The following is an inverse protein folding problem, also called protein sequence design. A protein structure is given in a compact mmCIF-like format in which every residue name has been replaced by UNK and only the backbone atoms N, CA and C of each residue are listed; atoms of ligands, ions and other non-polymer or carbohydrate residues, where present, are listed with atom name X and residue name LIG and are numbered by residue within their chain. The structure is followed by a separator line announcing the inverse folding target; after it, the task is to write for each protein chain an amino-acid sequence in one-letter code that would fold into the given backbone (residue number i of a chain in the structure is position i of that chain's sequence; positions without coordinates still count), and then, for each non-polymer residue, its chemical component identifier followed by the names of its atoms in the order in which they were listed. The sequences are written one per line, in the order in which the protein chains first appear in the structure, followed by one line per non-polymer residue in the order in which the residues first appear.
data_IF_289632638991
#
_entry.id   IF_289632638991
#
_cell.length_a   1.000
_cell.length_b   1.000
_cell.length_c   1.000
_cell.angle_alpha   90.00
_cell.angle_beta   90.00
_cell.angle_gamma   90.00
#
_symmetry.space_group_name_H-M   'P 1'
#
loop_
_entity.id
_entity.type
_entity.pdbx_description
1 polymer ?
#
# COMPACT_ATOMS: atom_id res chain seq x y z
N UNK A 1 22.43 -25.01 -3.48
CA UNK A 1 22.16 -23.46 -3.64
C UNK A 1 20.77 -23.13 -2.67
N UNK A 2 20.60 -23.18 -1.39
CA UNK A 2 19.18 -22.37 -0.93
C UNK A 2 18.78 -21.28 -1.57
N UNK A 3 17.86 -21.23 -2.11
CA UNK A 3 16.71 -20.00 -2.54
C UNK A 3 16.68 -19.27 -1.70
N UNK A 4 16.80 -18.30 -1.31
CA UNK A 4 15.91 -17.48 -0.13
C UNK A 4 14.94 -17.03 -0.87
N UNK A 5 13.60 -17.54 -0.75
CA UNK A 5 12.28 -16.84 -0.51
C UNK A 5 12.37 -15.79 0.06
N UNK A 6 12.51 -14.18 -0.72
CA UNK A 6 12.01 -13.01 -0.05
C UNK A 6 10.32 -12.33 0.47
N UNK A 7 10.12 -13.23 1.79
CA UNK A 7 8.92 -12.79 2.60
C UNK A 7 8.91 -11.92 2.75
N UNK A 8 8.57 -11.03 2.15
CA UNK A 8 7.91 -9.41 2.33
C UNK A 8 6.79 -10.12 3.66
N UNK A 9 6.54 -9.61 4.47
CA UNK A 9 6.65 -9.39 6.04
C UNK A 9 5.29 -8.64 5.90
N UNK A 10 4.45 -8.47 4.91
CA UNK A 10 2.97 -7.72 4.51
C UNK A 10 2.32 -7.76 5.40
N UNK A 11 2.18 -7.99 7.07
CA UNK A 11 0.96 -8.38 7.97
C UNK A 11 -0.54 -7.70 7.07
N UNK A 12 -1.25 -7.95 6.62
CA UNK A 12 -2.53 -7.85 6.32
C UNK A 12 -3.31 -8.69 6.83
N UNK A 13 -3.61 -8.62 7.94
CA UNK A 13 -4.62 -9.52 8.70
C UNK A 13 -5.55 -8.95 9.31
N UNK A 14 -6.58 -9.30 8.55
CA UNK A 14 -8.12 -8.74 8.80
C UNK A 14 -8.91 -9.86 10.01
N UNK A 15 -9.70 -9.44 10.82
CA UNK A 15 -10.64 -10.08 11.59
C UNK A 15 -11.62 -8.82 12.34
N UNK A 16 -12.94 -9.43 12.30
CA UNK A 16 -14.24 -8.74 11.76
C UNK A 16 -15.07 -9.46 12.87
N UNK A 17 -15.29 -8.16 14.09
CA UNK A 17 -16.81 -8.22 14.52
C UNK A 17 -17.88 -7.11 14.67
N UNK A 18 -19.17 -7.29 14.35
CA UNK A 18 -20.00 -6.07 14.00
C UNK A 18 -20.73 -5.12 14.88
N UNK A 19 -21.04 -4.57 14.77
CA UNK A 19 -22.71 -2.93 15.85
C UNK A 19 -22.69 -1.98 14.80
N UNK A 20 -23.69 -1.57 14.77
CA UNK A 20 -24.53 -0.62 14.26
C UNK A 20 -24.41 0.27 15.50
N UNK A 21 -24.19 1.87 14.70
CA UNK A 21 -25.33 3.51 14.77
C UNK A 21 -25.21 4.39 13.81
N UNK A 22 -26.33 4.87 13.88
CA UNK A 22 -26.29 6.47 12.71
C UNK A 22 -25.83 7.39 13.65
N UNK A 23 -25.62 8.65 13.56
CA UNK A 23 -25.79 9.88 13.58
C UNK A 23 -24.79 11.02 14.13
N UNK A 24 -24.12 11.95 13.07
CA UNK A 24 -23.69 13.44 13.97
C UNK A 24 -22.18 13.12 14.08
N UNK A 25 -21.30 12.32 13.16
CA UNK A 25 -20.02 12.21 13.56
C UNK A 25 -18.70 13.11 13.89
N UNK A 26 -18.38 13.59 14.73
CA UNK A 26 -17.29 14.70 14.30
C UNK A 26 -15.87 13.77 13.61
N UNK A 27 -15.66 14.62 12.46
CA UNK A 27 -14.45 14.51 11.47
C UNK A 27 -12.91 13.38 12.28
N UNK A 28 -13.05 12.32 11.20
CA UNK A 28 -11.94 11.52 11.67
C UNK A 28 -10.88 12.84 12.25
N UNK A 29 -10.15 12.31 13.12
CA UNK A 29 -8.61 13.08 13.62
C UNK A 29 -7.46 12.20 13.42
N UNK A 30 -7.68 10.52 13.29
CA UNK A 30 -6.62 9.97 13.11
C UNK A 30 -7.33 8.50 12.09
N UNK A 31 -5.94 7.88 11.36
CA UNK A 31 -6.90 6.90 10.96
C UNK A 31 -7.22 5.63 11.37
N UNK A 32 -6.77 5.86 12.67
CA UNK A 32 -7.88 4.83 13.58
C UNK A 32 -9.28 5.47 13.91
N UNK A 33 -9.48 6.46 13.99
CA UNK A 33 -10.87 7.11 14.24
C UNK A 33 -11.87 6.38 12.74
N UNK A 34 -11.11 6.29 11.89
CA UNK A 34 -12.19 6.10 10.43
C UNK A 34 -12.93 4.91 10.74
N UNK A 35 -13.72 4.75 10.22
CA UNK A 35 -14.87 3.55 10.37
C UNK A 35 -14.52 2.56 9.43
N UNK A 36 -14.29 1.22 9.30
CA UNK A 36 -14.55 0.11 8.37
C UNK A 36 -15.66 -0.07 8.35
N UNK A 37 -15.90 0.06 6.65
CA UNK A 37 -17.33 -0.71 6.52
C UNK A 37 -17.77 -2.27 6.87
N UNK A 38 -18.61 -2.66 7.19
CA UNK A 38 -19.37 -4.09 7.78
C UNK A 38 -20.05 -4.74 6.85
N UNK A 39 -20.83 -4.07 5.65
CA UNK A 39 -21.31 -4.96 4.81
C UNK A 39 -21.12 -4.14 3.27
N UNK A 40 -21.23 -5.23 2.30
CA UNK A 40 -21.02 -5.16 0.67
C UNK A 40 -21.49 -3.57 0.50
N UNK A 41 -23.09 -3.38 0.98
CA UNK A 41 -23.51 -1.67 1.12
C UNK A 41 -23.19 -1.13 1.12
N UNK A 42 -22.26 -0.79 2.48
CA UNK A 42 -21.41 0.31 3.13
C UNK A 42 -20.18 0.44 2.14
N UNK A 43 -19.63 -0.68 2.07
CA UNK A 43 -18.10 -0.94 1.15
C UNK A 43 -17.97 0.08 -0.01
N UNK A 44 -19.02 -0.53 -0.65
CA UNK A 44 -19.83 0.22 -2.11
C UNK A 44 -19.54 1.48 -1.95
N UNK A 45 -20.78 2.34 -0.92
CA UNK A 45 -20.79 3.56 -0.99
C UNK A 45 -19.49 4.25 -0.42
N UNK A 46 -19.03 3.60 0.40
CA UNK A 46 -17.62 3.98 0.71
C UNK A 46 -16.68 4.73 -0.58
N UNK A 47 -16.07 3.12 -1.49
CA UNK A 47 -15.54 3.04 -2.26
C UNK A 47 -15.90 4.34 -3.59
N UNK A 48 -17.24 4.22 -3.70
CA UNK A 48 -17.72 5.17 -5.04
C UNK A 48 -18.02 6.64 -4.39
N UNK A 49 -18.11 6.56 -3.05
CA UNK A 49 -18.14 8.00 -2.39
C UNK A 49 -15.99 8.60 -2.56
N UNK A 50 -14.98 7.68 -2.09
CA UNK A 50 -13.93 7.96 -1.69
C UNK A 50 -12.85 8.26 -3.56
N UNK A 51 -13.67 7.19 -4.05
CA UNK A 51 -12.56 7.04 -5.24
C UNK A 51 -12.81 8.31 -6.12
N UNK A 52 -13.76 8.63 -6.30
CA UNK A 52 -14.53 9.79 -7.05
C UNK A 52 -13.67 11.18 -6.65
N UNK A 53 -13.75 11.53 -4.89
CA UNK A 53 -13.45 12.35 -4.73
C UNK A 53 -11.90 12.42 -4.87
N UNK A 54 -11.05 11.67 -4.54
CA UNK A 54 -9.57 11.36 -4.57
C UNK A 54 -9.10 12.00 -5.93
N UNK A 55 -9.91 11.47 -7.15
CA UNK A 55 -9.92 11.58 -8.14
C UNK A 55 -10.34 13.28 -8.80
N UNK A 56 -11.04 13.89 -7.97
CA UNK A 56 -11.70 14.99 -8.71
C UNK A 56 -10.48 16.29 -8.50
N UNK A 57 -10.07 16.81 -9.57
CA UNK A 57 -9.04 17.89 -8.91
C UNK A 57 -9.77 19.16 -8.19
N UNK A 58 -11.27 19.60 -7.60
CA UNK A 58 -11.81 20.03 -6.65
C UNK A 58 -11.66 19.71 -5.43
N UNK A 59 -11.31 18.60 -5.28
CA UNK A 59 -10.68 17.83 -3.71
C UNK A 59 -9.93 19.10 -2.91
N UNK A 60 -10.18 19.56 -1.70
CA UNK A 60 -8.97 20.38 -1.18
C UNK A 60 -8.13 19.21 -0.43
N UNK A 61 -6.68 20.07 -0.53
CA UNK A 61 -5.85 19.19 0.01
C UNK A 61 -6.09 18.87 1.71
N UNK A 62 -6.76 19.40 2.41
CA UNK A 62 -7.21 19.17 3.50
C UNK A 62 -8.07 18.25 3.97
N UNK A 63 -8.90 17.19 2.77
CA UNK A 63 -9.38 16.39 2.95
C UNK A 63 -9.05 14.88 2.32
N UNK A 64 -7.79 15.18 1.78
CA UNK A 64 -7.00 13.92 0.96
C UNK A 64 -6.72 12.99 2.00
N UNK A 65 -6.11 13.24 3.72
CA UNK A 65 -5.92 12.29 4.36
C UNK A 65 -7.40 11.62 4.61
N UNK A 66 -8.42 12.11 5.37
CA UNK A 66 -9.35 11.65 5.52
C UNK A 66 -9.69 10.46 4.60
N UNK A 67 -10.04 10.99 3.42
CA UNK A 67 -10.36 10.14 1.74
C UNK A 67 -9.65 9.29 1.74
N UNK A 68 -8.12 8.87 1.94
CA UNK A 68 -7.10 8.03 2.13
C UNK A 68 -7.71 6.89 2.90
N UNK A 69 -7.39 7.41 4.10
CA UNK A 69 -8.11 6.80 5.40
C UNK A 69 -9.33 5.57 4.87
N UNK A 70 -10.15 6.21 4.28
CA UNK A 70 -11.40 5.68 4.35
C UNK A 70 -10.91 5.00 3.24
N UNK A 71 -10.64 5.00 2.09
CA UNK A 71 -10.15 4.27 0.78
C UNK A 71 -9.51 2.99 1.12
N UNK A 72 -8.34 3.45 2.22
CA UNK A 72 -7.73 2.09 2.63
C UNK A 72 -8.65 1.34 3.36
N UNK A 73 -9.64 1.91 4.21
CA UNK A 73 -10.17 0.48 5.30
C UNK A 73 -11.74 0.19 4.57
N UNK A 74 -12.06 0.94 3.63
CA UNK A 74 -12.66 0.07 2.48
C UNK A 74 -12.28 -0.91 1.45
N UNK A 75 -10.65 -0.67 1.11
CA UNK A 75 -10.28 -2.12 0.55
C UNK A 75 -10.19 -2.86 1.54
N UNK A 76 -9.26 -2.83 2.69
CA UNK A 76 -9.12 -4.01 3.75
C UNK A 76 -10.32 -4.50 4.32
N UNK A 77 -11.31 -4.12 4.05
CA UNK A 77 -12.93 -4.27 4.73
C UNK A 77 -13.26 -5.34 3.41
N UNK A 78 -12.97 -5.39 2.18
CA UNK A 78 -13.24 -5.78 1.29
C UNK A 78 -12.38 -6.97 0.81
N UNK A 79 -10.93 -6.60 0.89
CA UNK A 79 -9.94 -8.10 1.06
C UNK A 79 -10.07 -9.01 1.98
N UNK A 80 -10.86 -8.26 3.33
CA UNK A 80 -11.44 -9.38 4.03
C UNK A 80 -12.32 -10.26 3.62
N UNK A 81 -13.24 -9.47 3.37
CA UNK A 81 -14.45 -10.54 2.71
C UNK A 81 -14.45 -10.88 1.30
N UNK A 82 -13.82 -11.61 0.47
CA UNK A 82 -13.81 -11.34 -0.77
C UNK A 82 -14.89 -11.85 -1.62
N UNK A 83 -15.92 -12.74 -1.14
CA UNK A 83 -17.46 -12.90 -1.35
C UNK A 83 -18.38 -11.45 -0.94
N UNK A 84 -17.70 -10.58 -0.87
CA UNK A 84 -18.32 -9.19 -1.18
C UNK A 84 -18.45 -8.89 -2.14
N UNK A 85 -17.07 -9.05 -3.13
CA UNK A 85 -16.81 -8.16 -4.48
C UNK A 85 -18.07 -8.31 -5.17
N UNK A 86 -18.92 -9.36 -5.83
CA UNK A 86 -19.59 -8.99 -6.66
C UNK A 86 -20.71 -8.36 -6.27
N UNK A 87 -21.13 -8.15 -5.11
CA UNK A 87 -22.38 -7.37 -4.22
C UNK A 87 -22.04 -6.27 -4.50
N UNK A 88 -20.65 -5.43 -4.16
CA UNK A 88 -19.92 -4.28 -4.24
C UNK A 88 -19.83 -3.98 -5.89
N UNK A 89 -19.78 -4.67 -6.42
CA UNK A 89 -19.43 -4.56 -7.77
C UNK A 89 -20.68 -3.79 -8.39
N UNK A 90 -21.75 -5.07 -8.26
CA UNK A 90 -23.31 -4.48 -9.13
C UNK A 90 -23.77 -3.03 -7.89
N UNK A 91 -23.24 -2.30 -7.39
CA UNK A 91 -23.71 -1.41 -6.22
C UNK A 91 -22.87 0.12 -6.81
N UNK A 92 -21.97 -0.38 -8.07
CA UNK A 92 -21.41 0.62 -8.24
C UNK A 92 -21.14 1.40 -9.50
N UNK A 93 -21.36 2.51 -9.74
CA UNK A 93 -20.94 2.58 -11.49
C UNK A 93 -20.03 2.33 -12.20
N UNK A 94 -20.14 2.31 -13.47
CA UNK A 94 -19.16 1.62 -14.50
C UNK A 94 -17.87 1.92 -14.69
N UNK A 95 -17.59 3.55 -14.06
CA UNK A 95 -16.30 3.95 -13.95
C UNK A 95 -15.69 3.93 -12.70
N UNK A 96 -16.15 3.45 -11.61
CA UNK A 96 -15.68 3.22 -10.79
C UNK A 96 -14.93 1.59 -10.27
N UNK A 97 -16.05 0.75 -11.00
CA UNK A 97 -15.93 -0.78 -11.35
C UNK A 97 -14.40 -1.61 -10.99
N UNK A 98 -14.19 -0.90 -12.50
CA UNK A 98 -12.44 -1.76 -13.15
C UNK A 98 -11.88 -0.78 -11.69
N UNK A 99 -11.62 0.08 -11.05
CA UNK A 99 -10.84 0.61 -9.94
C UNK A 99 -10.61 -0.16 -8.70
N UNK A 100 -12.29 -0.42 -8.22
CA UNK A 100 -12.45 -1.08 -7.59
C UNK A 100 -11.95 -2.78 -7.32
N UNK A 101 -12.00 -3.54 -8.49
CA UNK A 101 -11.43 -4.79 -9.28
C UNK A 101 -10.11 -4.66 -9.01
N UNK A 102 -9.22 -3.65 -9.68
CA UNK A 102 -7.67 -3.83 -9.53
C UNK A 102 -7.46 -3.78 -8.04
N UNK A 103 -7.53 -2.48 -7.50
CA UNK A 103 -7.07 -2.25 -5.91
C UNK A 103 -7.47 -3.85 -5.04
N UNK A 104 -9.05 -4.22 -5.30
CA UNK A 104 -8.93 -4.98 -4.51
C UNK A 104 -7.99 -6.89 -4.90
N UNK A 105 -7.80 -6.62 -6.30
CA UNK A 105 -6.97 -7.79 -6.64
C UNK A 105 -5.50 -7.72 -6.27
N UNK A 106 -5.04 -6.33 -6.12
CA UNK A 106 -3.65 -6.08 -5.31
C UNK A 106 -3.55 -6.15 -4.21
N UNK A 107 -4.38 -5.91 -3.39
CA UNK A 107 -4.63 -6.16 -1.52
C UNK A 107 -4.95 -7.48 -1.55
N UNK A 108 -5.70 -8.64 -2.16
CA UNK A 108 -5.54 -9.91 -2.07
C UNK A 108 -4.66 -10.68 -2.40
N UNK A 109 -3.78 -10.24 -3.55
CA UNK A 109 -2.32 -10.74 -3.81
C UNK A 109 -1.38 -10.48 -3.17
N UNK A 110 -1.11 -8.94 -2.96
CA UNK A 110 -0.45 -8.55 -0.82
C UNK A 110 -0.57 -9.65 -0.23
N UNK A 111 -1.69 -9.55 0.36
CA UNK A 111 -2.06 -10.13 1.88
C UNK A 111 -1.54 -12.34 1.57
N UNK A 112 -1.95 -12.48 0.20
CA UNK A 112 -1.18 -13.87 0.26
C UNK A 112 -0.09 -14.27 0.28
N UNK A 113 0.95 -12.84 -0.38
CA UNK A 113 2.44 -13.08 0.15
C UNK A 113 2.45 -13.35 1.24
N UNK A 114 1.92 -12.60 2.26
CA UNK A 114 2.30 -12.29 3.66
C UNK A 114 2.18 -13.76 4.30
N UNK A 115 1.23 -14.83 3.36
CA UNK A 115 1.73 -16.27 4.44
C UNK A 115 0.23 -16.51 5.09
N UNK A 116 -0.45 -17.58 5.07
CA UNK A 116 -1.40 -18.15 5.90
C UNK A 116 -1.00 -18.47 7.26
N UNK A 117 0.38 -17.82 7.95
CA UNK A 117 0.75 -18.23 9.34
C UNK A 117 0.08 -17.42 10.22
N UNK A 118 0.54 -17.77 11.56
CA UNK A 118 -0.51 -17.77 12.70
C UNK A 118 -0.13 -15.55 13.24
N UNK A 119 -1.00 -15.21 13.48
CA UNK A 119 -0.65 -13.67 13.91
C UNK A 119 0.12 -13.53 14.66
N UNK A 120 1.65 -12.56 14.56
CA UNK A 120 2.51 -12.43 15.35
C UNK A 120 1.49 -11.74 16.79
N UNK A 121 2.01 -11.81 17.99
CA UNK A 121 1.75 -11.21 19.28
C UNK A 121 2.08 -9.97 19.50
N UNK A 122 3.12 -9.50 19.11
CA UNK A 122 4.04 -8.44 18.92
C UNK A 122 3.83 -7.86 17.68
N UNK A 123 3.73 -6.30 17.54
CA UNK A 123 3.77 -5.34 16.04
C UNK A 123 5.10 -6.20 15.74
N UNK A 124 5.87 -5.67 14.77
CA UNK A 124 7.28 -5.50 13.84
C UNK A 124 8.17 -4.60 14.49
N UNK A 125 9.30 -5.10 15.13
CA UNK A 125 10.23 -3.44 14.71
C UNK A 125 10.44 -2.74 14.09
N UNK A 126 9.89 -1.68 14.22
CA UNK A 126 9.28 -0.76 12.80
C UNK A 126 9.57 0.48 13.23
N UNK A 127 10.25 1.66 13.15
CA UNK A 127 10.33 2.72 12.94
C UNK A 127 8.87 3.66 12.13
N UNK A 128 8.20 4.15 12.38
CA UNK A 128 7.33 4.99 11.23
C UNK A 128 7.37 6.41 11.63
N UNK A 129 7.85 6.48 10.01
CA UNK A 129 8.35 8.23 9.95
C UNK A 129 7.08 8.73 8.83
N UNK A 130 6.86 10.16 8.91
CA UNK A 130 5.79 10.93 7.75
C UNK A 130 6.60 10.22 6.50
N UNK A 131 6.40 9.91 4.74
CA UNK A 131 6.88 9.98 3.93
C UNK A 131 7.23 11.11 3.17
N UNK A 132 8.13 11.09 2.57
CA UNK A 132 8.78 12.58 1.97
C UNK A 132 7.45 13.30 1.30
N UNK A 133 7.12 14.61 1.14
CA UNK A 133 6.39 15.61 0.60
C UNK A 133 6.00 14.84 -0.90
N UNK A 134 4.29 14.86 -1.42
CA UNK A 134 4.32 14.15 -2.78
C UNK A 134 5.15 14.83 -3.91
N UNK A 135 5.65 16.00 -4.00
CA UNK A 135 6.00 16.94 -5.01
C UNK A 135 7.79 16.33 -5.29
N UNK A 136 8.38 15.56 -3.86
CA UNK A 136 9.35 15.21 -3.54
C UNK A 136 9.80 14.02 -4.24
N UNK A 137 9.04 13.16 -3.63
CA UNK A 137 8.56 12.12 -4.02
C UNK A 137 8.57 11.48 -5.46
N UNK A 138 7.21 12.77 -6.11
CA UNK A 138 7.39 12.71 -7.97
C UNK A 138 8.82 13.31 -8.22
N UNK A 139 8.71 14.26 -7.87
CA UNK A 139 10.47 14.05 -8.57
C UNK A 139 11.60 13.13 -8.63
N UNK A 140 11.83 12.49 -7.62
CA UNK A 140 12.52 11.25 -7.48
C UNK A 140 12.35 9.92 -8.55
N UNK A 141 11.11 9.58 -8.43
CA UNK A 141 10.49 8.81 -9.77
C UNK A 141 9.98 9.42 -11.05
N UNK A 142 10.04 10.53 -11.55
CA UNK A 142 10.13 11.37 -13.01
C UNK A 142 12.20 11.38 -13.49
N UNK A 143 12.70 11.11 -12.38
CA UNK A 143 14.34 10.96 -12.54
C UNK A 143 14.25 9.93 -12.73
N UNK A 144 14.12 8.57 -11.89
CA UNK A 144 14.03 7.25 -12.49
C UNK A 144 13.39 7.05 -14.08
N UNK A 145 12.62 7.67 -14.28
CA UNK A 145 11.87 7.30 -15.12
C UNK A 145 12.31 7.73 -16.95
N UNK A 146 13.22 9.47 -16.48
CA UNK A 146 14.06 10.12 -17.24
C UNK A 146 15.11 8.57 -17.10
N UNK A 147 16.09 8.25 -16.56
CA UNK A 147 16.95 7.80 -16.09
C UNK A 147 16.71 6.29 -17.29
N UNK A 148 15.62 5.47 -17.24
CA UNK A 148 15.51 4.33 -17.36
C UNK A 148 14.64 4.10 -18.60
N UNK A 149 13.32 5.00 -18.39
CA UNK A 149 12.37 4.84 -19.50
C UNK A 149 11.74 3.92 -19.04
N UNK A 150 11.48 3.44 -17.84
CA UNK A 150 9.98 2.55 -16.76
C UNK A 150 9.54 4.21 -16.40
N UNK A 151 7.95 3.62 -16.43
CA UNK A 151 6.87 4.91 -16.25
C UNK A 151 7.51 4.68 -14.87
N UNK A 152 7.32 6.20 -14.34
CA UNK A 152 7.14 6.60 -12.67
C UNK A 152 6.32 6.10 -11.67
N UNK A 153 4.88 5.18 -12.57
CA UNK A 153 4.06 4.70 -11.48
C UNK A 153 4.40 3.23 -10.90
N UNK A 154 5.68 2.86 -11.89
CA UNK A 154 5.79 1.48 -11.19
C UNK A 154 7.02 1.76 -10.11
N UNK A 155 8.00 3.16 -9.86
CA UNK A 155 8.69 2.86 -9.12
C UNK A 155 7.90 3.48 -7.97
N UNK A 156 6.71 4.09 -7.78
CA UNK A 156 5.37 4.31 -7.17
C UNK A 156 4.73 3.43 -6.73
N UNK A 157 4.85 2.15 -7.18
CA UNK A 157 3.91 0.88 -6.68
C UNK A 157 5.04 0.30 -6.32
N UNK A 158 6.18 -0.25 -6.52
CA UNK A 158 6.95 -0.92 -5.80
C UNK A 158 7.23 -0.12 -4.09
N UNK A 159 7.58 1.27 -4.33
CA UNK A 159 7.90 1.85 -2.91
C UNK A 159 6.39 2.05 -2.11
N UNK A 160 5.34 2.12 -2.62
CA UNK A 160 4.09 1.89 -1.97
C UNK A 160 3.91 0.39 -1.00
N UNK A 161 4.33 -0.49 -1.92
CA UNK A 161 4.11 -2.49 -1.48
C UNK A 161 5.33 -2.26 -0.65
N UNK A 162 6.85 -1.85 -0.92
CA UNK A 162 7.53 -2.14 0.28
C UNK A 162 7.83 -1.67 1.36
N UNK A 163 7.58 -0.43 1.21
CA UNK A 163 7.16 0.82 2.37
C UNK A 163 6.36 1.63 3.17
N UNK A 164 5.46 1.39 2.61
CA UNK A 164 4.00 2.69 2.26
C UNK A 164 4.92 3.81 1.94
N UNK A 165 5.39 3.79 0.98
CA UNK A 165 5.88 5.15 0.44
C UNK A 165 7.23 5.74 1.65
N UNK A 166 7.80 5.19 1.75
CA UNK A 166 8.93 5.26 2.79
C UNK A 166 8.97 5.53 4.48
N UNK A 167 7.17 5.05 4.20
CA UNK A 167 7.13 5.14 6.02
C UNK A 167 7.77 3.90 7.08
N UNK A 168 7.47 3.21 6.41
CA UNK A 168 8.43 1.95 7.43
C UNK A 168 10.06 2.07 7.13
N UNK A 169 10.48 2.47 8.33
CA UNK A 169 12.29 2.03 8.63
C UNK A 169 12.19 1.04 9.20
N UNK A 170 13.08 -0.01 9.08
CA UNK A 170 13.37 -0.88 9.65
C UNK A 170 13.96 -2.06 8.19
N UNK A 171 14.15 -3.35 8.97
CA UNK A 171 14.87 -4.57 8.02
C UNK A 171 13.85 -5.42 8.10
N UNK A 172 14.00 -6.22 7.08
CA UNK A 172 12.65 -7.38 6.79
C UNK A 172 13.57 -8.84 7.68
N UNK A 173 12.61 -9.51 7.44
CA UNK A 173 13.04 -11.25 8.27
C UNK A 173 14.21 -11.14 7.45
N UNK A 174 14.08 -11.03 5.94
CA UNK A 174 14.96 -11.67 4.95
C UNK A 174 16.23 -11.04 5.01
N UNK A 175 16.11 -9.83 5.59
CA UNK A 175 17.68 -8.69 5.95
C UNK A 175 17.05 -7.77 4.69
N UNK A 176 16.02 -7.26 3.46
CA UNK A 176 15.78 -6.39 3.15
C UNK A 176 15.76 -4.86 4.07
N UNK A 177 16.67 -4.21 3.50
CA UNK A 177 16.83 -2.40 3.67
C UNK A 177 16.43 -1.66 2.56
N UNK A 178 15.94 -0.68 3.19
CA UNK A 178 15.81 1.01 2.93
C UNK A 178 14.28 0.69 2.20
N UNK A 179 14.07 2.14 2.10
CA UNK A 179 12.85 2.36 1.32
C UNK A 179 12.32 1.75 0.39
N UNK A 180 13.17 0.59 -0.58
CA UNK A 180 12.67 0.27 -1.92
C UNK A 180 13.12 -1.17 -1.55
N UNK A 181 13.40 -1.45 0.40
CA UNK A 181 13.71 -2.86 0.38
C UNK A 181 14.71 -4.21 -0.66
N UNK A 182 15.47 -3.36 -0.50
CA UNK A 182 16.99 -4.12 -1.03
C UNK A 182 17.59 -4.95 -0.09
N UNK A 183 18.42 -6.26 -0.53
CA UNK A 183 18.78 -7.15 -0.19
C UNK A 183 20.92 -6.53 0.03
N UNK A 184 21.32 -6.72 0.79
CA UNK A 184 22.75 -5.87 0.71
C UNK A 184 23.28 -6.39 0.11
N UNK A 185 23.58 -7.61 -1.13
CA UNK A 185 23.86 -8.24 -2.00
C UNK A 185 23.54 -7.76 -3.12
N UNK A 186 21.87 -7.71 -3.37
CA UNK A 186 21.23 -7.06 -4.62
C UNK A 186 22.04 -5.60 -4.84
N UNK A 187 21.47 -4.70 -3.37
CA UNK A 187 22.05 -3.22 -3.10
C UNK A 187 23.80 -2.93 -3.58
N UNK A 188 24.67 -4.19 -3.12
CA UNK A 188 26.06 -3.88 -3.59
C UNK A 188 26.22 -3.98 -5.07
N UNK A 189 25.31 -4.50 -5.73
CA UNK A 189 25.32 -4.63 -7.18
C UNK A 189 24.86 -3.70 -7.92
N UNK A 190 23.62 -2.98 -7.38
CA UNK A 190 22.78 -2.09 -8.23
C UNK A 190 22.55 -0.55 -7.39
N UNK A 191 22.95 -0.73 -6.32
CA UNK A 191 23.17 0.55 -5.64
C UNK A 191 24.19 1.53 -5.72
N UNK A 192 24.04 2.69 -5.35
CA UNK A 192 24.57 3.87 -5.38
C UNK A 192 24.28 4.63 -4.25
N UNK A 193 25.20 5.71 -3.37
CA UNK A 193 24.89 6.27 -2.06
C UNK A 193 24.44 5.74 -0.94
N UNK A 194 23.28 6.02 -0.49
CA UNK A 194 22.79 5.47 0.69
C UNK A 194 21.38 4.76 0.61
N UNK A 195 21.43 3.03 0.90
CA UNK A 195 20.52 2.11 0.81
C UNK A 195 19.34 2.75 1.43
N UNK A 196 19.12 3.39 2.59
CA UNK A 196 18.23 4.31 3.22
C UNK A 196 17.40 5.68 2.75
N UNK A 197 18.62 6.38 1.86
CA UNK A 197 17.82 7.91 1.13
C UNK A 197 16.84 7.02 0.05
N UNK A 198 15.65 7.96 0.13
CA UNK A 198 14.69 7.37 -1.21
C UNK A 198 15.12 7.90 -2.28
N UNK A 199 16.04 8.34 -2.98
CA UNK A 199 16.09 9.00 -4.19
C UNK A 199 16.80 7.95 -4.75
N UNK A 200 18.06 7.70 -3.99
CA UNK A 200 19.48 6.71 -4.15
C UNK A 200 18.91 4.94 -4.85
N UNK A 201 17.63 4.78 -3.55
CA UNK A 201 16.82 3.46 -3.44
C UNK A 201 15.80 3.43 -4.60
N UNK A 202 15.66 4.38 -5.02
CA UNK A 202 14.47 4.42 -6.45
C UNK A 202 14.97 4.66 -7.59
N UNK A 203 16.70 5.23 -7.83
CA UNK A 203 17.45 5.20 -8.95
C UNK A 203 17.70 3.86 -8.99
N UNK A 204 18.48 3.39 -7.87
CA UNK A 204 19.01 1.66 -7.92
C UNK A 204 18.31 0.87 -8.09
N UNK A 205 16.37 0.85 -8.07
CA UNK A 205 15.74 0.09 -8.18
C UNK A 205 15.52 0.39 -10.17
N UNK A 206 15.22 1.14 -10.84
CA UNK A 206 15.72 1.60 -12.11
C UNK A 206 16.82 0.72 -12.77
N UNK A 207 17.88 0.50 -11.44
CA UNK A 207 19.12 -0.02 -12.54
C UNK A 207 18.84 -1.29 -12.78
N UNK A 208 18.25 -2.19 -11.28
CA UNK A 208 17.90 -3.81 -10.81
C UNK A 208 17.02 -3.79 -12.25
N UNK A 209 15.93 -3.04 -11.97
CA UNK A 209 14.51 -3.05 -13.35
C UNK A 209 14.77 -3.34 -14.74
N UNK A 210 15.91 -2.46 -15.26
CA UNK A 210 16.28 -2.53 -16.62
C UNK A 210 17.75 -3.72 -16.82
N UNK A 211 18.00 -3.89 -15.84
CA UNK A 211 19.21 -5.19 -16.09
C UNK A 211 18.48 -6.60 -16.12
N UNK A 212 16.96 -6.60 -15.88
CA UNK A 212 16.10 -7.51 -16.20
C UNK A 212 15.08 -7.52 -16.94
N UNK A 213 14.76 -6.55 -18.17
CA UNK A 213 14.27 -6.43 -18.78
C UNK A 213 13.29 -5.35 -19.03
N UNK A 214 13.46 -4.29 -17.85
CA UNK A 214 12.61 -3.52 -18.21
C UNK A 214 13.06 -2.10 -18.96
N UNK A 215 12.20 -1.37 -19.88
CA UNK A 215 11.02 -1.64 -19.87
C UNK A 215 10.12 -2.48 -21.05
N UNK A 216 10.94 -3.25 -21.84
CA UNK A 216 10.46 -3.73 -22.43
C UNK A 216 9.68 -5.47 -22.01
N UNK A 217 10.04 -5.78 -20.88
CA UNK A 217 9.27 -6.71 -20.28
C UNK A 217 9.14 -6.51 -18.75
N UNK A 218 8.18 -6.03 -18.26
CA UNK A 218 7.94 -5.43 -16.72
C UNK A 218 7.63 -6.49 -15.98
N UNK A 219 7.00 -7.43 -16.82
CA UNK A 219 6.73 -8.51 -15.08
C UNK A 219 7.63 -9.23 -15.17
N UNK A 220 8.55 -9.60 -16.30
CA UNK A 220 10.00 -10.34 -15.91
C UNK A 220 10.82 -9.59 -14.66
N UNK A 221 11.19 -8.25 -15.18
CA UNK A 221 11.83 -7.19 -14.14
C UNK A 221 11.19 -7.37 -12.95
N UNK A 222 9.77 -7.74 -12.69
CA UNK A 222 9.09 -7.57 -11.24
C UNK A 222 9.55 -8.43 -10.39
N UNK A 223 9.37 -9.49 -11.49
CA UNK A 223 9.42 -10.92 -10.81
C UNK A 223 10.76 -11.49 -10.51
N UNK A 224 11.79 -10.57 -11.17
CA UNK A 224 13.14 -11.00 -10.67
C UNK A 224 13.78 -9.52 -9.38
N UNK A 225 12.87 -8.64 -9.06
CA UNK A 225 12.46 -7.76 -7.87
C UNK A 225 12.00 -8.79 -7.01
N UNK A 226 10.95 -9.12 -6.76
CA UNK A 226 10.18 -9.97 -5.54
C UNK A 226 9.57 -11.19 -6.94
N UNK A 227 10.63 -12.86 -6.26
CA UNK A 227 9.95 -13.55 -7.17
C UNK A 227 8.96 -14.33 -6.40
N UNK A 228 7.85 -13.39 -6.77
CA UNK A 228 6.16 -13.65 -6.56
C UNK A 228 5.51 -13.40 -8.22
N UNK A 229 4.74 -14.39 -8.71
CA UNK A 229 3.16 -13.32 -9.62
C UNK A 229 2.38 -12.67 -8.95
N UNK A 230 2.24 -12.92 -7.50
CA UNK A 230 1.06 -12.15 -6.81
C UNK A 230 1.93 -10.71 -6.60
N UNK A 231 3.37 -10.39 -6.73
CA UNK A 231 3.96 -9.38 -5.92
C UNK A 231 3.72 -8.54 -7.54
N UNK A 232 4.04 -9.02 -8.73
CA UNK A 232 4.01 -8.77 -10.18
C UNK A 232 2.45 -8.09 -10.32
N UNK A 233 1.28 -9.24 -10.06
CA UNK A 233 0.50 -8.86 -10.35
C UNK A 233 0.00 -7.25 -9.53
N UNK A 234 0.21 -7.32 -8.20
CA UNK A 234 -0.14 -6.30 -7.36
C UNK A 234 0.17 -4.91 -7.69
N UNK A 235 2.13 -5.09 -8.27
CA UNK A 235 2.36 -4.08 -8.55
C UNK A 235 1.95 -3.30 -9.67
N UNK A 236 1.78 -4.16 -10.63
CA UNK A 236 1.01 -3.41 -11.81
C UNK A 236 -0.17 -3.23 -11.71
N UNK A 237 -1.34 -3.72 -10.58
CA UNK A 237 -2.30 -3.21 -10.53
C UNK A 237 -2.43 -1.69 -10.06
N UNK A 238 -1.72 -1.09 -9.27
CA UNK A 238 -1.24 -0.20 -8.71
C UNK A 238 -0.39 0.62 -9.83
N UNK A 239 0.38 0.32 -10.40
CA UNK A 239 0.81 1.68 -11.53
C UNK A 239 -0.08 1.48 -12.70
N UNK A 240 -0.81 0.67 -13.16
CA UNK A 240 -1.80 0.78 -14.30
C UNK A 240 -2.89 2.20 -13.92
N UNK A 241 -3.33 2.11 -12.25
CA UNK A 241 -4.24 2.94 -11.91
C UNK A 241 -3.79 4.02 -11.76
N UNK A 242 -2.21 4.49 -11.23
CA UNK A 242 -1.41 5.66 -10.98
C UNK A 242 -1.51 6.31 -12.53
N UNK A 243 -1.16 5.32 -13.69
CA UNK A 243 -0.86 5.96 -15.19
C UNK A 243 -2.67 6.35 -15.94
N UNK A 244 -3.44 5.68 -15.13
CA UNK A 244 -4.61 5.74 -15.63
C UNK A 244 -5.25 7.40 -14.97
N UNK A 245 -4.71 7.47 -14.06
CA UNK A 245 -5.20 8.85 -13.14
C UNK A 245 -4.60 9.23 -11.88
N UNK A 246 -3.26 10.16 -12.07
CA UNK A 246 -2.02 10.21 -11.63
C UNK A 246 -2.35 10.71 -10.42
N UNK A 247 -3.71 10.76 -9.61
CA UNK A 247 -4.29 11.70 -8.59
C UNK A 247 -4.88 10.14 -7.60
N UNK A 248 -4.65 9.12 -8.27
CA UNK A 248 -4.34 7.90 -7.41
C UNK A 248 -3.62 7.82 -6.37
N UNK A 249 -2.54 8.06 -6.76
CA UNK A 249 -1.36 8.39 -5.89
C UNK A 249 -1.52 8.74 -4.46
N UNK A 250 -2.56 10.06 -4.93
CA UNK A 250 -2.80 11.47 -3.65
C UNK A 250 -3.24 10.46 -2.51
N UNK A 251 -4.12 9.88 -3.06
CA UNK A 251 -5.29 8.39 -2.14
C UNK A 251 -3.97 7.42 -1.40
N UNK A 252 -3.05 6.77 -2.49
CA UNK A 252 -2.36 5.71 -1.48
C UNK A 252 -1.17 6.46 -1.09
N UNK A 253 -0.78 7.48 -1.37
CA UNK A 253 0.00 9.07 -0.12
C UNK A 253 -0.62 9.01 1.27
N UNK A 254 -1.70 8.75 1.48
CA UNK A 254 -2.40 8.92 2.57
C UNK A 254 -2.03 7.18 3.75
N UNK A 255 -2.28 6.43 2.62
CA UNK A 255 -2.34 5.42 3.27
C UNK A 255 -1.47 5.09 4.38
N UNK A 256 -1.99 4.49 5.66
CA UNK A 256 -1.34 3.99 6.77
C UNK A 256 -0.68 3.07 6.95
N UNK A 257 0.25 2.85 7.93
CA UNK A 257 0.84 1.26 8.32
C UNK A 257 -0.06 0.63 9.39
N UNK A 258 -0.68 -0.43 8.85
CA UNK A 258 -1.52 -1.30 9.68
C UNK A 258 -0.61 -2.20 10.30
N UNK A 259 -0.94 -3.24 11.92
CA UNK A 259 0.17 -4.22 12.14
C UNK A 259 -1.39 -4.92 12.47
N UNK A 260 -1.53 -6.58 12.26
CA UNK A 260 -2.61 -7.43 12.97
C UNK A 260 -1.62 -8.02 13.84
N UNK A 261 -2.30 -8.32 15.02
CA UNK A 261 -1.65 -9.07 16.04
C UNK A 261 -2.55 -10.35 16.30
N UNK A 262 -2.35 -10.89 17.44
CA UNK A 262 -3.36 -11.84 17.98
C UNK A 262 -4.60 -11.41 19.09
N UNK A 263 -4.09 -9.72 19.20
CA UNK A 263 -4.89 -9.20 19.71
C UNK A 263 -6.00 -8.15 19.16
N UNK A 264 -5.35 -7.98 18.03
CA UNK A 264 -6.58 -7.34 16.73
C UNK A 264 -5.75 -6.31 15.91
N UNK A 265 -6.50 -5.85 15.16
CA UNK A 265 -5.28 -4.90 14.18
C UNK A 265 -5.34 -3.42 14.78
N UNK A 266 -4.40 -2.61 14.29
CA UNK A 266 -3.65 -1.55 14.67
C UNK A 266 -3.06 -0.38 13.40
N UNK A 267 -3.02 0.75 13.97
CA UNK A 267 -2.60 1.44 13.06
C UNK A 267 -1.14 1.83 14.03
N UNK A 268 -0.05 1.76 13.08
CA UNK A 268 1.00 2.27 14.09
C UNK A 268 1.56 3.83 13.36
N UNK A 269 1.11 4.56 14.23
CA UNK A 269 1.67 6.20 13.94
C UNK A 269 2.56 6.81 13.52
N UNK A 270 2.66 7.71 13.26
CA UNK A 270 4.02 8.36 12.51
C UNK A 270 4.76 8.63 14.13
N UNK A 271 6.14 7.82 14.18
CA UNK A 271 6.78 8.35 15.61
C UNK A 271 6.36 7.10 16.68
N UNK A 272 6.03 5.89 16.12
CA UNK A 272 6.18 4.71 16.27
C UNK A 272 7.83 3.78 16.52
N UNK A 273 8.06 3.51 17.55
CA UNK A 273 7.66 2.89 18.51
C UNK A 273 7.30 3.76 19.69
N UNK A 274 8.15 5.01 20.16
CA UNK A 274 7.90 5.84 20.74
C UNK A 274 6.55 6.55 21.06
N UNK A 275 5.61 6.68 19.86
CA UNK A 275 3.80 6.66 19.87
C UNK A 275 3.90 5.09 19.72
N UNK A 276 2.22 4.89 20.92
CA UNK A 276 1.52 3.54 21.27
C UNK A 276 1.46 3.62 19.82
N UNK A 277 1.28 2.18 19.51
CA UNK A 277 -0.12 1.57 18.39
C UNK A 277 -1.66 1.78 18.94
N UNK A 278 -2.53 2.59 17.87
CA UNK A 278 -3.66 2.54 17.83
C UNK A 278 -3.94 1.55 17.70
N UNK A 279 -5.44 0.85 18.54
CA UNK A 279 -6.27 -0.59 18.25
C UNK A 279 -7.31 0.76 16.94
N UNK A 280 -7.48 0.14 16.09
CA UNK A 280 -8.09 0.07 14.87
C UNK A 280 -9.82 -0.22 15.30
N UNK A 281 -10.50 0.43 16.33
CA UNK A 281 -11.92 0.39 16.65
C UNK A 281 -12.86 -0.12 15.84
N UNK A 282 -13.15 -1.91 15.64
CA UNK A 282 -14.66 -1.78 14.55
C UNK A 282 -15.65 -1.17 15.06
N UNK A 283 -16.21 -0.44 14.33
CA UNK A 283 -17.55 0.57 14.85
C UNK A 283 -18.41 -0.43 15.49
N UNK A 284 -18.80 0.27 16.64
CA UNK A 284 -19.90 -0.49 17.34
C UNK A 284 -20.93 -0.97 16.63
N UNK A 285 -21.33 -2.24 16.42
CA UNK A 285 -22.72 -2.04 15.77
C UNK A 285 -23.88 -1.66 16.38
#
# INVERSE_FOLDING_TARGET
MRRAALVLALVLAVAYAGGRSADGEPAAKSPADVRVPRTPTATAASLKRVERALRAPTTRPADLPRLGWEQQNAYRALTAHPDWLPRVLAKLPTDVQPIVTANERAGRDLEALGGEGPRPRHHPDWHIVSPLPVEVLRSYYAEAEAATGIPWAYFASIHLVETRLGRIRGTSTAGAQGPMQFIPETWARYGQGDINDNRDAILAAGRLLQANGAPGDMSRALFRYNNSERYVEAVESYAQLMLSDERAFLGYYQWQVYSATTKGTFVLPEGYPSKAARRVTPSSG
#
